data_IF_528559244027
#
_entry.id   IF_528559244027
#
_cell.length_a   1.000
_cell.length_b   1.000
_cell.length_c   1.000
_cell.angle_alpha   90.00
_cell.angle_beta   90.00
_cell.angle_gamma   90.00
#
_symmetry.space_group_name_H-M   'P 1'
#
loop_
_entity.id
_entity.type
_entity.pdbx_description
1 polymer ?
#
# COMPACT_ATOMS: atom_id res chain seq x y z
N UNK A 1 -0.98 -45.18 -9.05
CA UNK A 1 0.48 -44.21 -8.73
C UNK A 1 0.68 -43.85 -10.36
N UNK A 2 0.46 -42.37 -10.35
CA UNK A 2 0.89 -41.91 -11.85
C UNK A 2 2.66 -41.75 -11.75
N UNK A 3 2.53 -42.60 -13.20
CA UNK A 3 4.18 -42.20 -14.16
C UNK A 3 4.33 -40.94 -14.43
N UNK A 4 4.55 -39.89 -14.06
CA UNK A 4 5.04 -38.66 -14.65
C UNK A 4 6.69 -38.68 -14.88
N UNK A 5 6.94 -38.82 -16.17
CA UNK A 5 8.43 -38.61 -16.67
C UNK A 5 9.27 -37.74 -16.62
N UNK A 6 8.90 -36.92 -15.17
CA UNK A 6 9.81 -35.57 -14.85
C UNK A 6 9.44 -34.24 -15.42
N UNK A 7 8.06 -34.26 -16.31
CA UNK A 7 7.64 -33.38 -16.98
C UNK A 7 6.86 -32.39 -15.89
N UNK A 8 7.28 -31.18 -15.61
CA UNK A 8 6.33 -30.46 -14.75
C UNK A 8 5.03 -30.33 -15.56
N UNK A 9 3.79 -30.18 -14.97
CA UNK A 9 2.68 -29.57 -15.57
C UNK A 9 3.26 -28.40 -16.83
N UNK A 10 2.82 -28.38 -18.19
CA UNK A 10 2.70 -27.41 -18.86
C UNK A 10 2.27 -25.98 -18.31
N UNK A 11 3.33 -24.63 -17.87
CA UNK A 11 2.97 -23.70 -17.04
C UNK A 11 2.54 -22.75 -18.40
N UNK A 12 1.69 -21.91 -18.21
CA UNK A 12 1.47 -20.82 -19.36
C UNK A 12 1.83 -19.60 -18.99
N UNK A 13 2.52 -19.05 -19.34
CA UNK A 13 3.26 -17.56 -18.68
C UNK A 13 2.62 -16.84 -19.91
N UNK A 14 1.79 -15.73 -19.82
CA UNK A 14 1.91 -14.66 -20.55
C UNK A 14 2.25 -13.31 -20.28
N UNK A 15 2.98 -12.43 -20.77
CA UNK A 15 3.78 -11.59 -20.51
C UNK A 15 2.85 -9.81 -21.18
N UNK A 16 2.66 -9.31 -20.33
CA UNK A 16 2.12 -7.73 -20.81
C UNK A 16 2.72 -6.95 -21.35
N UNK A 17 2.29 -5.72 -22.06
CA UNK A 17 3.18 -5.04 -22.68
C UNK A 17 3.61 -3.41 -21.17
N UNK A 18 2.73 -3.66 -20.41
CA UNK A 18 2.67 -2.97 -19.23
C UNK A 18 3.97 -3.18 -18.31
N UNK A 19 4.47 -4.76 -18.54
CA UNK A 19 5.50 -5.35 -17.79
C UNK A 19 5.38 -6.11 -16.63
N UNK A 20 3.44 -6.78 -17.00
CA UNK A 20 2.99 -7.64 -15.99
C UNK A 20 3.36 -9.05 -16.72
N UNK A 21 3.23 -9.86 -15.52
CA UNK A 21 3.00 -11.33 -16.13
C UNK A 21 1.76 -11.87 -15.22
N UNK A 22 1.08 -12.86 -16.83
CA UNK A 22 0.38 -13.95 -15.85
C UNK A 22 0.71 -15.08 -16.05
N UNK A 23 1.09 -15.90 -14.77
CA UNK A 23 1.31 -17.68 -14.71
C UNK A 23 0.08 -18.33 -14.20
N UNK A 24 -0.46 -19.04 -14.70
CA UNK A 24 -1.45 -20.42 -14.58
C UNK A 24 -1.10 -21.08 -13.33
N UNK A 25 0.11 -21.24 -13.21
CA UNK A 25 0.84 -22.41 -12.01
C UNK A 25 0.40 -21.57 -10.73
N UNK A 26 0.83 -19.98 -10.50
CA UNK A 26 0.80 -19.64 -9.27
C UNK A 26 -0.49 -19.25 -9.39
N UNK A 27 -1.38 -19.15 -10.16
CA UNK A 27 -2.88 -18.38 -9.98
C UNK A 27 -3.52 -19.23 -9.37
N UNK A 28 -3.28 -21.08 -9.82
CA UNK A 28 -3.68 -21.97 -9.24
C UNK A 28 -3.04 -22.29 -7.75
N UNK A 29 -1.66 -22.48 -7.66
CA UNK A 29 -1.10 -22.54 -6.30
C UNK A 29 -1.87 -21.36 -4.93
N UNK A 30 -1.86 -20.12 -5.87
CA UNK A 30 -2.68 -19.32 -4.84
C UNK A 30 -4.16 -19.85 -4.06
N UNK A 31 -5.08 -20.51 -5.21
CA UNK A 31 -6.15 -21.06 -4.96
C UNK A 31 -6.40 -22.30 -3.96
N UNK A 32 -4.96 -23.39 -4.09
CA UNK A 32 -5.36 -23.96 -3.43
C UNK A 32 -5.53 -23.62 -1.94
N UNK A 33 -6.19 -24.89 -1.18
CA UNK A 33 -6.82 -24.87 0.45
C UNK A 33 -5.02 -24.65 1.30
N UNK A 34 -5.57 -23.32 1.72
CA UNK A 34 -4.28 -23.34 2.67
C UNK A 34 -3.31 -22.17 1.91
N UNK A 35 -3.38 -22.06 0.16
CA UNK A 35 -2.72 -20.79 -0.21
C UNK A 35 -2.61 -19.45 0.47
N UNK A 36 -1.71 -18.57 -0.12
CA UNK A 36 -1.68 -17.40 -0.10
C UNK A 36 -2.61 -16.42 0.32
N UNK A 37 -3.87 -16.67 -0.50
CA UNK A 37 -4.86 -16.20 -0.39
C UNK A 37 -6.02 -16.54 0.47
N UNK A 38 -5.67 -17.52 0.85
CA UNK A 38 -6.45 -17.86 2.46
C UNK A 38 -5.61 -17.51 3.48
N UNK A 39 -4.75 -17.02 3.74
CA UNK A 39 -3.95 -16.76 4.50
C UNK A 39 -3.98 -14.92 4.41
N UNK A 40 -3.86 -14.74 5.82
CA UNK A 40 -3.56 -13.44 5.77
C UNK A 40 -2.94 -12.50 5.34
N UNK A 41 -2.51 -12.00 4.24
CA UNK A 41 -1.49 -11.42 3.27
C UNK A 41 -0.08 -11.02 4.52
N UNK A 42 0.41 -11.25 4.23
CA UNK A 42 2.20 -11.53 5.07
C UNK A 42 2.41 -10.05 4.62
N UNK A 43 2.39 -9.06 5.14
CA UNK A 43 2.68 -7.45 4.64
C UNK A 43 3.93 -7.99 3.56
N UNK A 44 4.46 -7.62 2.64
CA UNK A 44 5.36 -7.80 1.87
C UNK A 44 6.50 -6.42 2.09
N UNK A 45 7.50 -7.08 2.10
CA UNK A 45 8.90 -5.98 2.56
C UNK A 45 8.49 -4.44 2.34
N UNK A 46 7.78 -3.92 0.97
CA UNK A 46 7.39 -2.81 0.72
C UNK A 46 6.41 -2.46 1.36
N UNK A 47 5.07 -2.99 1.72
CA UNK A 47 3.89 -2.53 2.92
C UNK A 47 4.85 -1.85 4.84
N UNK A 48 6.16 -3.02 4.58
CA UNK A 48 6.99 -3.27 6.10
C UNK A 48 7.85 -1.79 5.85
N UNK A 49 7.94 -1.19 4.13
CA UNK A 49 9.36 -0.17 4.27
C UNK A 49 7.76 1.37 4.48
N UNK A 50 6.79 0.67 4.38
CA UNK A 50 6.07 2.25 4.54
C UNK A 50 4.99 2.12 5.73
N UNK A 51 5.51 1.06 6.65
CA UNK A 51 5.08 0.70 7.88
C UNK A 51 6.14 0.80 9.48
N UNK A 52 7.35 0.95 8.47
CA UNK A 52 8.59 0.91 9.46
C UNK A 52 8.82 2.74 9.34
N UNK A 53 8.21 3.78 9.18
CA UNK A 53 8.72 4.92 9.79
C UNK A 53 7.56 5.81 10.55
N UNK A 54 6.61 4.70 11.23
CA UNK A 54 5.90 5.09 12.20
C UNK A 54 6.83 5.39 13.83
N UNK A 55 7.36 5.86 13.51
CA UNK A 55 7.61 7.05 14.71
C UNK A 55 7.64 8.50 14.48
N UNK A 56 6.24 8.60 13.92
CA UNK A 56 5.82 9.91 13.47
C UNK A 56 4.72 10.23 14.91
N UNK A 57 5.13 11.36 15.09
CA UNK A 57 4.09 11.25 16.81
C UNK A 57 2.66 11.31 15.93
N UNK A 58 1.72 10.33 16.95
CA UNK A 58 0.85 9.87 16.74
C UNK A 58 -0.10 11.39 15.77
N UNK A 59 -0.19 11.48 14.48
CA UNK A 59 -1.33 12.18 14.25
C UNK A 59 -2.53 12.27 14.90
N UNK A 60 -2.72 13.69 15.94
CA UNK A 60 -4.20 13.91 16.51
C UNK A 60 -4.62 14.05 15.49
N UNK A 61 -6.28 12.75 15.62
CA UNK A 61 -7.55 12.93 14.77
C UNK A 61 -8.06 14.64 14.75
N UNK A 62 -7.82 15.12 15.69
CA UNK A 62 -8.65 16.47 15.31
C UNK A 62 -7.88 17.35 14.89
N UNK A 63 -6.96 17.42 14.49
CA UNK A 63 -6.23 18.26 13.55
C UNK A 63 -6.53 18.21 12.45
N UNK A 64 -6.34 16.66 12.28
CA UNK A 64 -6.84 15.99 10.36
C UNK A 64 -8.24 16.51 10.12
N UNK A 65 -9.20 16.21 11.34
CA UNK A 65 -10.54 16.56 10.80
C UNK A 65 -10.92 17.67 10.67
N UNK A 66 -9.98 19.10 11.30
CA UNK A 66 -10.12 20.32 11.17
C UNK A 66 -9.71 20.47 9.86
N UNK A 67 -8.42 20.17 9.79
CA UNK A 67 -7.87 20.69 7.98
C UNK A 67 -8.97 19.89 6.92
N UNK A 68 -9.60 18.64 7.15
CA UNK A 68 -10.61 17.98 5.59
C UNK A 68 -11.92 19.02 6.11
N UNK A 69 -12.10 19.54 7.18
CA UNK A 69 -13.29 20.26 6.91
C UNK A 69 -13.59 22.00 6.57
N UNK A 70 -11.67 22.67 6.81
CA UNK A 70 -11.53 23.90 6.23
C UNK A 70 -11.13 24.00 5.01
N UNK A 71 -10.45 22.88 4.58
CA UNK A 71 -9.56 22.98 3.38
C UNK A 71 -10.41 22.31 2.27
N UNK A 72 -11.35 21.13 2.45
CA UNK A 72 -11.84 20.25 1.87
C UNK A 72 -11.20 19.05 1.37
N UNK A 73 -10.06 18.89 1.67
CA UNK A 73 -8.97 17.95 1.26
C UNK A 73 -9.39 17.04 1.44
N UNK A 74 -8.87 15.78 1.19
CA UNK A 74 -9.16 14.34 1.09
C UNK A 74 -8.07 14.20 2.24
N UNK A 75 -8.93 13.24 3.58
CA UNK A 75 -8.02 12.57 4.67
C UNK A 75 -6.50 11.90 4.56
N UNK A 76 -6.13 11.47 3.37
CA UNK A 76 -4.89 11.39 3.18
C UNK A 76 -4.03 12.37 3.01
N UNK A 77 -4.63 13.56 2.36
CA UNK A 77 -3.71 14.78 1.95
C UNK A 77 -3.53 15.28 3.28
N UNK A 78 -4.75 15.61 4.39
CA UNK A 78 -4.34 16.36 5.63
C UNK A 78 -3.81 15.53 6.29
N UNK A 79 -3.45 14.24 6.12
CA UNK A 79 -2.66 13.69 7.01
C UNK A 79 -1.05 13.53 6.82
N UNK A 80 -1.10 13.93 5.08
CA UNK A 80 0.61 13.77 4.52
C UNK A 80 1.11 15.48 4.68
N UNK A 81 0.35 16.14 4.76
CA UNK A 81 0.35 17.75 4.85
C UNK A 81 0.81 18.14 6.84
N UNK A 82 0.01 17.58 7.55
CA UNK A 82 0.55 17.69 8.84
C UNK A 82 2.16 16.25 8.95
N UNK A 83 1.83 15.56 8.19
CA UNK A 83 3.22 14.90 8.49
C UNK A 83 4.75 15.97 8.36
N UNK A 84 4.44 16.51 7.19
CA UNK A 84 5.39 17.32 6.02
C UNK A 84 5.60 18.53 7.26
N UNK A 85 4.90 18.99 8.00
CA UNK A 85 4.91 20.00 9.09
C UNK A 85 5.06 19.54 10.70
N UNK A 86 5.96 18.69 10.70
CA UNK A 86 6.04 18.14 11.82
C UNK A 86 5.28 17.72 12.90
N UNK A 87 3.71 17.77 12.82
CA UNK A 87 2.21 17.48 13.06
C UNK A 87 2.20 18.86 13.98
N UNK A 88 2.72 19.75 13.59
CA UNK A 88 2.18 21.33 14.06
C UNK A 88 1.26 21.77 13.14
N UNK A 89 0.06 21.50 13.83
CA UNK A 89 -1.21 22.53 13.07
C UNK A 89 -1.18 24.03 12.48
N UNK A 90 -0.22 24.94 13.18
CA UNK A 90 0.12 26.26 13.08
C UNK A 90 0.91 26.28 11.62
N UNK A 91 2.26 25.32 11.72
CA UNK A 91 3.05 25.47 10.65
C UNK A 91 1.79 24.65 9.08
N UNK A 92 1.09 23.76 9.66
CA UNK A 92 0.73 23.13 8.26
C UNK A 92 -0.77 24.33 7.87
N UNK A 93 -1.18 24.92 8.74
CA UNK A 93 -2.24 25.63 7.94
C UNK A 93 -1.59 26.92 7.37
N UNK A 94 -0.47 27.48 7.67
CA UNK A 94 0.46 28.29 7.21
C UNK A 94 0.95 27.80 5.90
N UNK A 95 1.39 26.72 5.60
CA UNK A 95 2.33 26.15 4.35
C UNK A 95 0.94 25.91 3.38
N UNK A 96 -0.56 25.35 3.64
CA UNK A 96 -1.47 25.47 3.13
C UNK A 96 -2.05 27.10 2.45
N UNK A 97 -2.00 27.63 2.98
CA UNK A 97 -2.14 29.28 2.60
C UNK A 97 -1.25 29.89 1.77
N UNK A 98 0.03 29.84 2.05
CA UNK A 98 1.35 29.93 1.05
C UNK A 98 1.08 29.33 0.01
N UNK A 99 1.26 30.33 -0.90
CA UNK A 99 1.48 30.03 -2.56
C UNK A 99 3.14 29.43 -2.41
N UNK A 100 3.26 28.31 -3.59
CA UNK A 100 4.23 27.55 -3.42
C UNK A 100 5.47 28.63 -4.42
N UNK A 101 6.29 29.08 -3.41
CA UNK A 101 7.48 29.83 -4.67
C UNK A 101 8.20 29.07 -5.62
#
# INVERSE_FOLDING_TARGET
MSRTNGRLEPEVIMNYADGFAYSKGKMEEAFRPGGFLDKPAAKSPASIANAKESNTPALKREDIDLIVHEFEITRAQAEKALSENDSDIGKTLRALVSAPQ
#
